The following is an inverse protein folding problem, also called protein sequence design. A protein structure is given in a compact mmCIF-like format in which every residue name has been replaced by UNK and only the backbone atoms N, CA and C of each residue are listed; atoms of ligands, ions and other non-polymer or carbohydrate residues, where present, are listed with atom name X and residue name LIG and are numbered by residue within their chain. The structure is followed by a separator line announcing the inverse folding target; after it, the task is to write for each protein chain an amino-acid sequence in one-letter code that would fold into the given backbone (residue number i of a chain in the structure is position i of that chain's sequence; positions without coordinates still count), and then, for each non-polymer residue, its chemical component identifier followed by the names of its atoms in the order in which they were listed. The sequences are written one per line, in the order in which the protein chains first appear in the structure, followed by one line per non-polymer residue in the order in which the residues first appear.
data_IF_423751308688
#
_entry.id   IF_423751308688
#
_cell.length_a   1.000
_cell.length_b   1.000
_cell.length_c   1.000
_cell.angle_alpha   90.00
_cell.angle_beta   90.00
_cell.angle_gamma   90.00
#
_symmetry.space_group_name_H-M   'P 1'
#
loop_
_entity.id
_entity.type
_entity.pdbx_description
1 polymer ?
#
# COMPACT_ATOMS: atom_id res chain seq x y z
N UNK A 1 -62.99 -47.15 -49.23
CA UNK A 1 -62.84 -45.83 -49.39
C UNK A 1 -62.87 -45.34 -48.05
N UNK A 2 -61.62 -44.37 -48.37
CA UNK A 2 -61.77 -43.51 -46.98
C UNK A 2 -63.36 -42.63 -45.67
N UNK A 3 -62.77 -42.22 -44.51
CA UNK A 3 -61.76 -41.64 -43.85
C UNK A 3 -61.85 -41.89 -42.25
N UNK A 4 -60.88 -41.48 -41.83
CA UNK A 4 -60.65 -41.03 -40.32
C UNK A 4 -61.72 -40.10 -40.12
N UNK A 5 -62.11 -39.66 -38.76
CA UNK A 5 -61.03 -39.22 -37.17
C UNK A 5 -62.25 -39.07 -36.17
N UNK A 6 -62.09 -39.33 -35.04
CA UNK A 6 -62.36 -39.30 -33.66
C UNK A 6 -62.40 -38.49 -32.84
N UNK A 7 -63.45 -37.86 -31.94
CA UNK A 7 -63.32 -37.38 -30.97
C UNK A 7 -62.66 -35.81 -30.64
N UNK A 8 -63.23 -34.62 -30.30
CA UNK A 8 -63.47 -33.86 -28.94
C UNK A 8 -63.64 -34.37 -27.89
N UNK A 9 -63.32 -33.98 -26.45
CA UNK A 9 -63.22 -32.62 -25.82
C UNK A 9 -63.43 -33.09 -24.51
N UNK A 10 -62.28 -32.56 -23.20
CA UNK A 10 -62.94 -32.19 -22.44
C UNK A 10 -64.16 -32.76 -21.22
N UNK A 11 -63.13 -33.16 -19.94
CA UNK A 11 -63.87 -33.29 -18.51
C UNK A 11 -62.21 -34.23 -17.66
N UNK A 12 -61.52 -33.03 -16.53
CA UNK A 12 -62.36 -32.97 -15.76
C UNK A 12 -61.85 -33.27 -14.09
N UNK A 13 -61.03 -33.06 -13.62
CA UNK A 13 -61.12 -33.34 -11.93
C UNK A 13 -60.26 -33.02 -11.41
N UNK A 14 -60.06 -32.85 -10.57
CA UNK A 14 -58.70 -32.21 -9.26
C UNK A 14 -59.24 -32.93 -8.15
N UNK A 15 -57.62 -32.80 -7.36
CA UNK A 15 -57.17 -33.85 -6.52
C UNK A 15 -57.81 -35.62 -6.34
N UNK A 16 -56.41 -35.98 -5.71
CA UNK A 16 -55.66 -35.95 -4.64
C UNK A 16 -54.90 -37.13 -4.03
N UNK A 17 -53.76 -36.92 -3.79
CA UNK A 17 -52.92 -37.84 -2.36
C UNK A 17 -51.62 -37.06 -2.10
N UNK A 18 -51.87 -37.46 -1.49
CA UNK A 18 -50.79 -36.63 0.04
C UNK A 18 -49.36 -36.79 0.37
N UNK A 19 -48.44 -35.88 0.15
CA UNK A 19 -47.40 -36.47 1.17
C UNK A 19 -45.70 -36.77 1.06
N UNK A 20 -44.73 -36.18 0.61
CA UNK A 20 -43.80 -35.49 1.91
C UNK A 20 -43.55 -33.93 1.72
N UNK A 21 -42.89 -34.04 2.73
CA UNK A 21 -42.34 -32.79 3.90
C UNK A 21 -40.66 -32.79 3.83
N UNK A 22 -40.12 -31.85 3.50
CA UNK A 22 -39.09 -31.87 3.58
C UNK A 22 -38.54 -30.24 2.86
N UNK A 23 -37.89 -29.53 2.65
CA UNK A 23 -37.23 -28.79 4.10
C UNK A 23 -36.59 -26.98 4.02
N UNK A 24 -36.49 -26.67 4.60
CA UNK A 24 -36.06 -24.95 4.48
C UNK A 24 -34.50 -24.93 3.95
N UNK A 25 -34.60 -23.95 2.75
CA UNK A 25 -33.51 -23.81 2.35
C UNK A 25 -33.59 -22.21 1.42
N UNK A 26 -33.98 -21.59 1.81
CA UNK A 26 -34.29 -20.15 1.47
C UNK A 26 -32.86 -19.52 0.48
N UNK A 27 -32.70 -20.39 -0.93
CA UNK A 27 -31.70 -19.94 -1.92
C UNK A 27 -31.11 -18.27 -1.89
N UNK A 28 -30.27 -18.18 -0.76
CA UNK A 28 -29.39 -16.70 -0.90
C UNK A 28 -28.47 -16.75 -2.01
N UNK A 29 -28.84 -16.12 -3.49
CA UNK A 29 -28.51 -15.96 -4.58
C UNK A 29 -26.86 -16.04 -4.13
N UNK A 30 -26.30 -16.34 -5.02
CA UNK A 30 -24.80 -16.53 -5.17
C UNK A 30 -24.34 -14.87 -5.89
N UNK A 31 -24.69 -13.52 -4.96
CA UNK A 31 -24.78 -12.42 -5.82
C UNK A 31 -23.03 -12.05 -4.69
N UNK A 32 -22.55 -12.49 -4.09
CA UNK A 32 -21.11 -12.72 -3.45
C UNK A 32 -19.80 -13.50 -4.65
N UNK A 33 -20.47 -13.80 -5.61
CA UNK A 33 -19.61 -14.01 -6.64
C UNK A 33 -19.75 -13.49 -8.23
N UNK A 34 -20.53 -13.10 -8.18
CA UNK A 34 -20.74 -12.10 -9.48
C UNK A 34 -19.88 -10.79 -8.93
N UNK A 35 -20.11 -10.22 -7.54
CA UNK A 35 -19.26 -9.25 -6.82
C UNK A 35 -17.68 -9.49 -6.88
N UNK A 36 -17.66 -11.30 -6.77
CA UNK A 36 -15.33 -11.26 -7.03
C UNK A 36 -15.48 -11.18 -7.92
N UNK A 37 -16.02 -11.57 -9.25
CA UNK A 37 -15.95 -11.74 -10.79
C UNK A 37 -16.03 -10.19 -11.05
N UNK A 38 -16.88 -9.56 -10.84
CA UNK A 38 -16.56 -7.76 -11.13
C UNK A 38 -15.51 -7.02 -10.71
N UNK A 39 -14.72 -7.76 -9.36
CA UNK A 39 -13.59 -6.74 -8.66
C UNK A 39 -12.59 -7.64 -9.32
N UNK A 40 -12.31 -8.83 -9.38
CA UNK A 40 -11.30 -9.50 -10.36
C UNK A 40 -11.11 -8.83 -11.75
N UNK A 41 -12.24 -8.94 -12.23
CA UNK A 41 -12.26 -7.79 -13.93
C UNK A 41 -11.51 -6.89 -13.78
N UNK A 42 -12.02 -6.26 -13.13
CA UNK A 42 -11.53 -4.35 -12.37
C UNK A 42 -10.54 -4.38 -12.13
N UNK A 43 -9.75 -5.48 -10.67
CA UNK A 43 -8.51 -5.46 -11.16
C UNK A 43 -7.61 -5.47 -12.28
N UNK A 44 -8.11 -6.58 -13.04
CA UNK A 44 -6.97 -7.15 -14.16
C UNK A 44 -7.00 -5.72 -14.98
N UNK A 45 -8.21 -5.40 -15.64
CA UNK A 45 -8.32 -3.64 -16.44
C UNK A 45 -7.65 -2.60 -15.99
N UNK A 46 -7.43 -2.81 -14.57
CA UNK A 46 -6.56 -1.49 -13.80
C UNK A 46 -5.06 -1.54 -14.07
N UNK A 47 -4.33 -2.76 -13.86
CA UNK A 47 -3.45 -3.54 -13.99
C UNK A 47 -3.08 -3.39 -15.21
N UNK A 48 -3.95 -3.48 -16.17
CA UNK A 48 -3.46 -3.72 -17.69
C UNK A 48 -3.65 -1.80 -18.21
N UNK A 49 -4.24 -1.23 -17.51
CA UNK A 49 -4.36 0.18 -18.12
C UNK A 49 -3.17 1.53 -17.07
N UNK A 50 -2.90 1.10 -15.96
CA UNK A 50 -1.60 1.99 -14.95
C UNK A 50 -1.07 0.64 -15.49
N UNK A 51 0.02 0.48 -15.79
CA UNK A 51 1.20 -0.06 -15.98
C UNK A 51 1.96 0.35 -14.77
N UNK A 52 2.63 -0.41 -13.67
CA UNK A 52 2.99 0.18 -12.31
C UNK A 52 4.33 0.75 -13.35
N UNK A 53 4.70 1.97 -13.15
CA UNK A 53 6.07 2.49 -13.79
C UNK A 53 6.85 2.32 -12.67
N UNK A 54 6.95 1.90 -11.52
CA UNK A 54 7.65 2.11 -10.11
C UNK A 54 8.31 0.50 -10.37
N UNK A 55 9.47 0.58 -10.32
CA UNK A 55 10.34 -0.75 -10.60
C UNK A 55 10.12 -1.47 -9.07
N UNK A 56 10.01 -0.91 -8.15
CA UNK A 56 9.98 -1.53 -6.55
C UNK A 56 8.67 -2.58 -6.52
N UNK A 57 7.94 -2.42 -7.11
CA UNK A 57 6.24 -3.28 -7.25
C UNK A 57 6.44 -4.87 -7.45
N UNK A 58 7.51 -5.13 -9.00
CA UNK A 58 7.34 -6.33 -9.34
C UNK A 58 8.04 -7.22 -8.66
N UNK A 59 9.39 -6.71 -7.97
CA UNK A 59 9.79 -7.45 -7.44
C UNK A 59 9.22 -8.18 -6.20
N UNK A 60 8.00 -7.86 -5.44
CA UNK A 60 7.55 -8.95 -4.40
C UNK A 60 6.30 -9.66 -5.20
N UNK A 61 5.89 -9.83 -6.34
CA UNK A 61 5.06 -10.32 -7.03
C UNK A 61 6.49 -11.84 -7.84
N UNK A 62 7.13 -11.51 -8.48
CA UNK A 62 7.81 -12.35 -9.34
C UNK A 62 8.69 -11.97 -10.15
N UNK A 63 9.84 -12.42 -9.38
CA UNK A 63 11.39 -12.28 -10.58
C UNK A 63 11.40 -12.52 -12.14
N UNK A 64 10.75 -13.54 -12.21
CA UNK A 64 10.63 -13.86 -13.41
C UNK A 64 9.75 -13.44 -14.63
N UNK A 65 8.60 -12.81 -14.26
CA UNK A 65 7.81 -12.18 -14.95
C UNK A 65 8.35 -10.79 -14.91
N UNK A 66 9.29 -9.94 -14.49
CA UNK A 66 10.12 -8.33 -14.30
C UNK A 66 10.62 -8.19 -15.52
N UNK A 67 11.05 -9.75 -15.90
CA UNK A 67 12.05 -10.16 -17.25
C UNK A 67 11.95 -10.07 -18.54
N UNK A 68 10.52 -10.58 -18.82
CA UNK A 68 9.73 -10.27 -19.92
C UNK A 68 9.21 -8.63 -20.05
N UNK A 69 8.88 -7.93 -19.22
CA UNK A 69 8.37 -6.77 -19.20
C UNK A 69 9.53 -5.97 -19.35
N UNK A 70 11.24 -5.92 -18.92
CA UNK A 70 11.71 -5.22 -19.37
C UNK A 70 12.50 -5.56 -20.93
N UNK A 71 12.08 -6.46 -22.15
CA UNK A 71 11.76 -6.58 -23.10
C UNK A 71 10.80 -5.78 -23.99
N UNK A 72 9.99 -5.51 -23.15
CA UNK A 72 9.21 -4.86 -23.92
C UNK A 72 8.79 -3.74 -23.55
N UNK A 73 9.71 -2.91 -22.36
CA UNK A 73 9.59 -1.57 -22.47
C UNK A 73 10.94 -0.97 -23.30
N UNK A 74 10.08 0.31 -23.60
CA UNK A 74 11.46 1.26 -24.49
C UNK A 74 12.46 1.59 -23.68
N UNK A 75 13.89 1.37 -24.47
CA UNK A 75 14.96 1.19 -23.89
C UNK A 75 14.70 3.01 -22.96
N UNK A 76 15.34 2.91 -21.73
CA UNK A 76 14.76 4.38 -20.57
C UNK A 76 16.17 4.65 -21.53
N UNK A 77 15.49 6.19 -22.06
CA UNK A 77 16.79 7.44 -22.90
C UNK A 77 17.98 7.43 -22.03
N UNK A 78 19.10 7.03 -22.65
CA UNK A 78 19.92 6.87 -21.90
C UNK A 78 20.65 8.08 -22.40
N UNK A 79 20.30 9.55 -21.64
CA UNK A 79 20.76 10.66 -20.83
C UNK A 79 21.97 10.28 -20.55
N UNK A 80 22.94 11.03 -21.24
CA UNK A 80 24.13 11.16 -20.80
C UNK A 80 24.28 12.23 -19.28
N UNK A 81 24.82 11.69 -17.93
CA UNK A 81 25.06 12.50 -16.90
C UNK A 81 26.12 13.08 -16.96
N UNK A 82 25.44 14.49 -16.20
CA UNK A 82 26.99 15.28 -16.14
C UNK A 82 27.56 15.01 -15.18
N UNK A 83 29.04 15.24 -14.78
CA UNK A 83 29.95 14.74 -14.01
C UNK A 83 29.83 15.09 -12.36
N UNK A 84 28.74 15.46 -12.48
CA UNK A 84 28.52 15.93 -11.30
C UNK A 84 27.42 14.77 -10.68
N UNK A 85 26.60 14.69 -11.96
CA UNK A 85 25.37 13.53 -11.38
C UNK A 85 25.90 11.89 -11.27
N UNK A 86 27.15 12.11 -12.38
CA UNK A 86 27.84 10.64 -12.26
C UNK A 86 28.49 10.40 -11.09
N UNK A 87 29.08 11.73 -10.49
CA UNK A 87 30.18 11.52 -8.64
C UNK A 87 29.19 11.53 -7.62
N UNK A 88 27.80 12.49 -7.66
CA UNK A 88 26.96 11.67 -6.88
C UNK A 88 26.08 9.93 -6.87
N UNK A 89 26.01 9.49 -7.84
CA UNK A 89 25.83 8.24 -8.06
C UNK A 89 27.22 7.28 -7.35
N UNK A 90 27.88 7.75 -7.69
CA UNK A 90 29.88 7.27 -7.37
C UNK A 90 29.19 6.91 -5.93
N UNK A 91 29.30 8.30 -5.23
CA UNK A 91 29.20 8.13 -3.69
C UNK A 91 28.17 7.31 -2.76
N UNK A 92 26.93 7.34 -3.36
CA UNK A 92 25.66 7.24 -3.17
C UNK A 92 25.57 5.22 -3.36
N UNK A 93 26.24 4.83 -4.07
CA UNK A 93 26.56 3.53 -4.07
C UNK A 93 27.40 3.46 -3.30
N UNK A 94 28.49 3.78 -2.90
CA UNK A 94 29.72 3.87 -2.22
C UNK A 94 29.04 3.74 -0.85
N UNK A 95 28.49 4.37 -0.23
CA UNK A 95 27.51 4.70 0.96
C UNK A 95 26.95 3.12 1.05
N UNK A 96 25.78 3.18 0.33
CA UNK A 96 24.92 1.59 0.41
C UNK A 96 25.81 0.34 0.41
N UNK A 97 27.21 0.50 0.11
CA UNK A 97 28.12 -0.53 -0.62
C UNK A 97 28.80 -0.92 1.26
N UNK A 98 28.69 0.04 2.11
CA UNK A 98 29.90 0.27 3.32
C UNK A 98 29.03 -1.09 3.98
N UNK A 99 29.83 -1.73 4.54
CA UNK A 99 29.04 -2.91 5.63
C UNK A 99 28.53 -2.02 7.18
N UNK A 100 27.50 -2.38 7.53
CA UNK A 100 27.31 -2.37 8.58
C UNK A 100 28.32 -2.11 9.92
N UNK A 101 28.75 -0.98 10.39
CA UNK A 101 29.05 -1.03 11.69
C UNK A 101 28.17 -1.75 13.11
N UNK A 102 28.53 -3.10 13.02
CA UNK A 102 28.31 -3.22 14.49
C UNK A 102 28.81 -2.41 15.85
N UNK A 103 27.35 -1.73 16.17
CA UNK A 103 27.91 -1.00 17.45
C UNK A 103 26.81 -1.86 18.84
N UNK A 104 27.79 -2.16 19.63
CA UNK A 104 27.64 -3.15 20.58
C UNK A 104 26.15 -2.52 20.97
N UNK A 105 25.77 -1.11 21.21
CA UNK A 105 24.51 -0.23 21.60
C UNK A 105 23.99 0.20 20.46
N UNK A 106 23.03 -0.44 19.53
CA UNK A 106 22.39 0.85 18.21
C UNK A 106 21.70 2.11 18.89
N UNK A 107 21.96 3.52 18.50
CA UNK A 107 21.43 4.36 18.49
C UNK A 107 20.43 5.25 17.64
N UNK A 108 19.08 5.39 17.90
CA UNK A 108 18.72 6.01 17.14
C UNK A 108 18.52 7.55 16.92
N UNK A 109 18.83 8.07 15.99
CA UNK A 109 18.76 9.84 15.93
C UNK A 109 17.27 10.10 15.35
N UNK A 110 16.59 10.32 16.18
CA UNK A 110 15.16 11.16 15.88
C UNK A 110 14.98 12.59 14.74
N UNK A 111 15.01 13.42 14.17
CA UNK A 111 15.02 14.29 13.97
C UNK A 111 13.08 14.47 13.57
N UNK A 112 12.65 15.58 13.78
CA UNK A 112 11.82 16.36 13.99
C UNK A 112 11.91 18.10 13.11
N UNK A 113 11.16 17.89 11.95
CA UNK A 113 11.23 19.05 11.53
C UNK A 113 9.77 19.67 11.39
N UNK A 114 9.31 20.81 12.14
CA UNK A 114 8.38 21.57 12.57
C UNK A 114 8.15 22.68 11.87
N UNK A 115 7.01 23.41 12.03
CA UNK A 115 7.11 24.99 12.06
C UNK A 115 7.10 26.07 13.29
N UNK A 116 7.04 25.07 14.27
CA UNK A 116 6.52 25.41 15.58
C UNK A 116 6.72 24.81 16.97
N UNK A 117 6.41 24.65 17.64
CA UNK A 117 6.06 23.88 18.69
C UNK A 117 5.54 22.29 18.53
N UNK A 118 6.17 21.62 19.03
CA UNK A 118 6.02 20.06 18.22
C UNK A 118 4.90 19.40 18.47
N UNK A 119 4.16 19.52 17.25
CA UNK A 119 2.80 18.84 17.89
C UNK A 119 2.82 16.57 18.41
N UNK A 120 1.77 16.99 19.20
CA UNK A 120 1.93 15.44 19.80
C UNK A 120 3.02 15.50 20.69
N UNK A 121 3.34 16.26 20.77
CA UNK A 121 4.90 15.81 22.16
C UNK A 121 4.33 15.37 23.40
N UNK A 122 3.21 15.34 24.03
CA UNK A 122 2.85 13.97 24.94
C UNK A 122 2.39 12.78 24.55
N UNK A 123 2.74 12.82 23.43
CA UNK A 123 2.18 11.19 22.82
C UNK A 123 3.78 10.62 22.46
N UNK A 124 4.84 11.88 22.05
CA UNK A 124 6.63 11.41 21.99
C UNK A 124 6.49 10.92 23.22
N UNK A 125 6.26 12.11 24.21
CA UNK A 125 6.81 11.66 25.60
C UNK A 125 6.41 10.24 25.98
N UNK A 126 5.14 9.79 25.75
CA UNK A 126 5.04 7.96 26.27
C UNK A 126 5.82 6.88 25.41
N UNK A 127 5.91 7.66 23.88
CA UNK A 127 6.81 7.04 23.09
C UNK A 127 8.01 6.30 23.72
N UNK A 128 8.98 7.97 24.10
CA UNK A 128 10.15 7.83 24.24
C UNK A 128 10.51 7.04 26.00
N UNK A 129 9.37 6.85 26.64
CA UNK A 129 9.62 6.66 27.85
C UNK A 129 10.16 5.06 28.16
N UNK A 130 11.40 5.08 29.22
CA UNK A 130 11.86 3.67 29.23
C UNK A 130 13.12 3.33 28.05
N UNK A 131 13.15 4.04 26.89
CA UNK A 131 14.42 4.03 26.10
C UNK A 131 15.10 4.87 25.83
N UNK A 132 15.38 5.96 27.39
CA UNK A 132 16.43 7.19 27.41
C UNK A 132 18.17 6.64 26.37
N UNK A 133 18.48 5.39 26.37
CA UNK A 133 19.72 5.32 26.14
C UNK A 133 20.04 5.15 24.60
N UNK A 134 18.85 4.72 24.05
CA UNK A 134 18.58 4.14 22.80
C UNK A 134 18.35 5.07 21.73
N UNK A 135 18.24 6.06 21.91
CA UNK A 135 17.63 7.45 21.48
C UNK A 135 18.22 8.50 21.53
N UNK A 136 18.33 9.53 20.45
CA UNK A 136 18.42 11.13 20.46
C UNK A 136 17.32 11.83 20.04
N UNK A 137 16.97 12.90 20.19
CA UNK A 137 16.29 13.94 19.41
C UNK A 137 17.57 15.20 19.08
N UNK A 138 16.32 15.14 17.77
CA UNK A 138 17.00 17.42 17.25
C UNK A 138 15.87 17.39 16.81
N UNK A 139 15.38 18.45 17.45
CA UNK A 139 14.15 19.13 16.64
C UNK A 139 14.47 20.71 16.04
N UNK A 140 14.09 21.11 14.77
CA UNK A 140 14.36 21.83 14.21
C UNK A 140 12.72 22.64 13.52
N UNK A 141 12.72 23.78 14.15
CA UNK A 141 11.55 24.58 13.80
C UNK A 141 11.81 26.01 13.02
N UNK A 142 10.58 25.96 11.59
CA UNK A 142 11.52 26.87 10.89
C UNK A 142 10.62 28.08 11.26
N UNK A 143 9.61 27.96 12.02
CA UNK A 143 9.56 29.26 12.46
C UNK A 143 9.39 29.91 14.30
N UNK A 144 10.39 30.68 14.90
CA UNK A 144 10.74 30.91 16.04
C UNK A 144 11.26 29.90 17.10
N UNK A 145 10.71 30.11 18.16
CA UNK A 145 11.38 28.95 19.01
C UNK A 145 10.62 28.19 19.82
N UNK A 146 10.63 27.06 19.40
CA UNK A 146 9.44 25.80 19.85
C UNK A 146 9.79 26.02 21.75
N UNK A 147 8.38 25.97 22.49
CA UNK A 147 8.08 25.61 23.61
C UNK A 147 8.19 24.10 23.87
N UNK A 148 8.89 23.37 24.81
CA UNK A 148 8.59 21.98 24.91
C UNK A 148 8.47 21.65 26.48
N UNK A 149 7.66 20.79 26.47
CA UNK A 149 6.63 20.69 28.06
C UNK A 149 7.31 19.52 28.27
N UNK A 150 7.74 18.17 27.45
CA UNK A 150 8.70 16.77 27.96
C UNK A 150 10.14 17.17 27.58
N UNK A 151 10.54 16.65 28.83
CA UNK A 151 11.84 16.48 29.57
C UNK A 151 12.89 15.87 28.03
N UNK A 152 12.40 14.95 27.27
CA UNK A 152 13.32 15.05 25.92
C UNK A 152 13.11 16.01 24.86
N UNK A 153 12.52 17.16 24.50
CA UNK A 153 12.81 17.43 23.68
C UNK A 153 13.05 19.38 24.33
N UNK A 154 13.42 19.23 25.60
CA UNK A 154 14.14 20.50 25.93
C UNK A 154 15.68 20.48 25.49
N UNK A 155 16.13 21.76 24.83
CA UNK A 155 17.42 21.80 24.93
C UNK A 155 17.62 21.03 23.72
N UNK A 156 16.82 20.43 22.63
CA UNK A 156 17.06 19.39 21.46
C UNK A 156 17.27 20.20 20.15
N UNK A 157 17.51 21.77 20.09
CA UNK A 157 16.23 22.62 18.84
C UNK A 157 17.68 22.91 18.04
N UNK A 158 17.86 22.69 16.94
CA UNK A 158 19.02 23.10 16.17
C UNK A 158 17.93 24.25 15.15
N UNK A 159 18.69 25.53 15.49
CA UNK A 159 18.32 26.58 14.63
C UNK A 159 18.42 26.52 13.16
N UNK A 160 17.71 26.98 12.60
CA UNK A 160 18.50 27.29 10.83
C UNK A 160 18.75 28.85 10.77
N UNK A 161 19.81 28.99 10.06
CA UNK A 161 20.68 30.54 9.82
C UNK A 161 19.35 30.72 8.78
N UNK A 162 19.10 32.06 8.55
CA UNK A 162 18.48 32.65 7.40
C UNK A 162 19.33 33.08 6.26
N UNK A 163 18.97 32.02 5.48
CA UNK A 163 19.28 32.21 4.05
C UNK A 163 18.56 33.22 3.16
N UNK A 164 19.05 34.49 3.23
CA UNK A 164 18.80 35.89 2.52
C UNK A 164 18.42 35.02 1.21
N UNK A 165 17.12 35.61 0.43
CA UNK A 165 17.02 35.73 -0.50
C UNK A 165 16.92 37.10 -1.33
#
# INVERSE_FOLDING_TARGET
MKTAKGWRLGMGDLKLLSGHRHARAQLRRPVWIIILISFFILFLILVYVYPPQSSSACYIFSSRGCKALSVWLPPVPVREFTDEEIASRVVIKEILSTPPIEIRNPKIAFMFLSSGSLPFEKLWDKFFRGHEERFTVYVHSSKGKPVHVSRYFINRDIRSEQVHE
#
